data_IF_559301480286
#
_entry.id   IF_559301480286
#
_cell.length_a   1.000
_cell.length_b   1.000
_cell.length_c   1.000
_cell.angle_alpha   90.00
_cell.angle_beta   90.00
_cell.angle_gamma   90.00
#
_symmetry.space_group_name_H-M   'P 1'
#
loop_
_entity.id
_entity.type
_entity.pdbx_description
1 polymer ?
#
# COMPACT_ATOMS: atom_id res chain seq x y z
N UNK A 1 -18.19 -2.22 25.91
CA UNK A 1 -18.05 -0.96 25.02
C UNK A 1 -19.38 -1.14 23.57
N UNK A 2 -20.24 -0.51 23.56
CA UNK A 2 -21.35 -0.96 22.91
C UNK A 2 -20.95 -1.08 21.01
N UNK A 3 -21.36 -2.46 20.83
CA UNK A 3 -20.78 -2.54 19.51
C UNK A 3 -21.10 -2.17 18.42
N UNK A 4 -21.71 -0.62 18.28
CA UNK A 4 -22.57 0.28 17.27
C UNK A 4 -21.79 0.78 16.28
N UNK A 5 -21.78 0.50 15.25
CA UNK A 5 -20.82 1.12 14.13
C UNK A 5 -20.99 3.00 14.71
N UNK A 6 -20.33 3.50 14.53
CA UNK A 6 -20.14 5.04 14.49
C UNK A 6 -20.86 5.43 13.39
N UNK A 7 -21.55 6.88 13.31
CA UNK A 7 -21.97 7.44 11.99
C UNK A 7 -20.60 8.13 11.46
N UNK A 8 -20.07 7.70 10.35
CA UNK A 8 -18.92 8.62 9.81
C UNK A 8 -19.27 9.79 9.22
N UNK A 9 -20.54 9.35 8.19
CA UNK A 9 -20.88 10.83 7.98
C UNK A 9 -21.26 12.45 8.68
N UNK A 10 -21.37 11.74 10.33
CA UNK A 10 -21.36 12.88 11.20
C UNK A 10 -20.04 13.42 11.47
N UNK A 11 -19.16 12.26 11.82
CA UNK A 11 -17.87 12.59 11.90
C UNK A 11 -17.31 13.52 10.79
N UNK A 12 -17.43 12.97 9.52
CA UNK A 12 -16.56 13.97 8.20
C UNK A 12 -16.78 15.25 8.79
N UNK A 13 -18.26 15.55 8.91
CA UNK A 13 -19.16 16.92 8.80
C UNK A 13 -18.16 18.05 9.79
N UNK A 14 -18.06 17.15 11.24
CA UNK A 14 -17.66 17.87 12.19
C UNK A 14 -16.15 17.75 12.56
N UNK A 15 -15.24 17.27 11.74
CA UNK A 15 -13.56 17.17 10.91
C UNK A 15 -13.46 17.94 9.50
N UNK A 16 -14.47 18.17 8.86
CA UNK A 16 -14.39 18.88 7.06
C UNK A 16 -13.76 17.92 6.58
N UNK A 17 -13.76 16.45 6.60
CA UNK A 17 -12.78 15.64 5.95
C UNK A 17 -14.17 14.78 5.16
N UNK A 18 -13.39 13.79 4.33
CA UNK A 18 -14.02 12.89 3.50
C UNK A 18 -14.30 11.29 4.36
N UNK A 19 -15.91 11.10 4.43
CA UNK A 19 -15.94 10.27 4.85
C UNK A 19 -15.21 8.65 4.59
N UNK A 20 -14.98 8.82 3.48
CA UNK A 20 -13.67 7.58 3.02
C UNK A 20 -12.68 7.55 4.21
N UNK A 21 -12.01 8.73 4.40
CA UNK A 21 -11.02 8.93 5.43
C UNK A 21 -11.19 8.40 6.65
N UNK A 22 -12.14 9.00 7.07
CA UNK A 22 -12.64 8.76 8.48
C UNK A 22 -12.92 7.12 8.83
N UNK A 23 -13.88 6.49 7.62
CA UNK A 23 -13.97 4.98 7.47
C UNK A 23 -12.55 4.26 7.61
N UNK A 24 -11.60 4.73 6.77
CA UNK A 24 -10.13 4.06 6.40
C UNK A 24 -9.74 3.97 7.61
N UNK A 25 -9.43 5.34 8.28
CA UNK A 25 -8.84 5.27 9.82
C UNK A 25 -9.21 4.91 11.05
N UNK A 26 -11.09 4.35 10.93
CA UNK A 26 -11.60 3.63 11.48
C UNK A 26 -11.65 2.27 11.54
N UNK A 27 -11.33 1.79 10.04
CA UNK A 27 -11.03 0.16 10.12
C UNK A 27 -9.72 -0.12 10.33
N UNK A 28 -8.46 0.88 9.82
CA UNK A 28 -7.69 0.79 10.01
C UNK A 28 -6.84 0.79 11.41
N UNK A 29 -7.37 1.81 12.36
CA UNK A 29 -7.13 1.79 13.82
C UNK A 29 -7.57 0.42 14.62
N UNK A 30 -8.48 -0.11 13.62
CA UNK A 30 -8.72 -1.40 14.91
C UNK A 30 -7.19 -2.32 14.58
N UNK A 31 -6.65 -2.65 13.32
CA UNK A 31 -5.39 -3.35 13.12
C UNK A 31 -4.37 -3.03 13.38
N UNK A 32 -4.35 -1.37 13.20
CA UNK A 32 -2.91 -0.37 13.26
C UNK A 32 -2.84 0.37 13.60
N UNK A 33 -1.30 1.14 14.09
CA UNK A 33 -1.26 1.95 14.67
C UNK A 33 -1.43 3.24 14.39
N UNK A 34 -1.78 4.47 14.50
CA UNK A 34 -1.95 6.10 13.65
C UNK A 34 -1.13 6.35 12.50
N UNK A 35 0.22 5.73 12.93
CA UNK A 35 1.36 5.90 12.54
C UNK A 35 1.63 5.21 10.78
N UNK A 36 0.90 3.90 11.20
CA UNK A 36 0.73 2.66 9.98
C UNK A 36 -0.21 2.87 9.03
N UNK A 37 -1.33 3.62 9.74
CA UNK A 37 -2.77 4.22 8.96
C UNK A 37 -2.79 5.62 7.99
N UNK A 38 -1.10 6.24 8.63
CA UNK A 38 -0.89 7.60 8.44
C UNK A 38 -0.06 7.56 7.35
N UNK A 39 0.83 6.42 6.76
CA UNK A 39 1.74 6.23 6.14
C UNK A 39 1.42 5.85 4.95
N UNK A 40 1.16 6.45 3.52
CA UNK A 40 1.44 6.79 1.99
C UNK A 40 1.81 5.41 1.38
N UNK A 41 0.79 3.84 1.67
CA UNK A 41 0.64 2.85 0.84
C UNK A 41 1.58 3.21 -0.62
N UNK A 42 2.76 3.64 -1.10
CA UNK A 42 3.40 3.19 -2.06
C UNK A 42 3.75 2.11 -2.48
N UNK A 43 2.88 1.48 -3.48
CA UNK A 43 3.15 0.17 -3.99
C UNK A 43 4.28 -0.31 -4.29
N UNK A 44 4.85 -1.54 -4.59
CA UNK A 44 6.51 -1.75 -4.47
C UNK A 44 6.57 -1.32 -6.25
N UNK A 45 7.92 -1.00 -6.67
CA UNK A 45 8.04 -0.55 -7.75
C UNK A 45 7.78 -1.88 -8.64
N UNK A 46 7.96 -1.73 -9.80
CA UNK A 46 7.63 -2.98 -11.08
C UNK A 46 9.14 -3.72 -10.74
N UNK A 47 10.21 -2.69 -10.39
CA UNK A 47 11.47 -3.99 -10.68
C UNK A 47 11.48 -4.47 -9.45
N UNK A 48 11.39 -4.29 -8.12
CA UNK A 48 10.77 -4.77 -7.05
C UNK A 48 10.22 -6.14 -7.08
N UNK A 49 9.23 -6.51 -8.10
CA UNK A 49 8.49 -7.98 -8.05
C UNK A 49 9.50 -8.27 -9.49
N UNK A 50 10.43 -7.75 -10.02
CA UNK A 50 11.60 -8.69 -10.68
C UNK A 50 12.62 -9.29 -9.69
N UNK A 51 12.69 -8.39 -8.78
CA UNK A 51 14.04 -8.25 -7.94
C UNK A 51 15.12 -9.66 -7.91
N UNK A 52 14.41 -10.78 -7.46
CA UNK A 52 14.52 -12.51 -7.55
C UNK A 52 15.37 -12.75 -8.75
N UNK A 53 14.19 -12.61 -9.77
CA UNK A 53 14.18 -12.86 -10.88
C UNK A 53 15.45 -12.54 -11.72
N UNK A 54 15.59 -10.99 -11.54
CA UNK A 54 16.95 -10.22 -11.86
C UNK A 54 18.04 -10.62 -11.40
N UNK A 55 17.98 -11.48 -9.50
CA UNK A 55 19.11 -11.08 -9.00
C UNK A 55 19.88 -12.99 -9.68
N UNK A 56 19.19 -14.03 -10.33
CA UNK A 56 19.01 -15.10 -10.67
C UNK A 56 19.55 -15.15 -12.26
N UNK A 57 19.32 -13.95 -13.15
CA UNK A 57 19.59 -14.23 -14.33
C UNK A 57 21.14 -13.41 -13.98
N UNK A 58 21.76 -12.39 -13.25
CA UNK A 58 22.68 -11.99 -12.87
C UNK A 58 23.76 -13.46 -12.98
N UNK A 59 23.22 -13.66 -11.85
CA UNK A 59 24.13 -15.36 -11.17
C UNK A 59 24.22 -15.80 -12.75
N UNK A 60 23.39 -16.41 -13.39
CA UNK A 60 23.76 -16.77 -15.10
C UNK A 60 24.27 -16.44 -15.87
N UNK A 61 24.82 -14.94 -15.71
CA UNK A 61 25.87 -14.27 -16.11
C UNK A 61 25.02 -13.88 -17.84
N UNK A 62 23.66 -13.76 -17.57
CA UNK A 62 23.23 -12.90 -18.35
C UNK A 62 23.14 -11.63 -18.90
N UNK A 63 23.21 -11.20 -20.09
CA UNK A 63 23.35 -9.76 -20.42
C UNK A 63 22.37 -8.87 -19.61
N UNK A 64 22.61 -7.77 -19.18
CA UNK A 64 21.95 -6.96 -18.89
C UNK A 64 20.74 -6.48 -19.86
N UNK A 65 20.91 -6.01 -21.15
CA UNK A 65 19.81 -5.94 -21.62
C UNK A 65 18.94 -6.98 -21.91
N UNK A 66 19.06 -8.41 -22.19
CA UNK A 66 18.43 -9.54 -21.75
C UNK A 66 17.93 -9.73 -20.53
N UNK A 67 18.11 -8.98 -19.41
CA UNK A 67 17.15 -9.19 -18.37
C UNK A 67 16.36 -8.18 -18.57
N UNK A 68 16.40 -6.59 -19.02
CA UNK A 68 16.01 -5.75 -19.26
C UNK A 68 14.38 -5.75 -20.49
N UNK A 69 14.99 -6.80 -21.54
CA UNK A 69 13.57 -7.42 -22.80
C UNK A 69 12.68 -7.84 -21.72
N UNK A 70 13.39 -9.05 -20.03
CA UNK A 70 12.48 -9.78 -20.13
C UNK A 70 11.06 -9.15 -18.89
N UNK A 71 11.54 -7.89 -18.59
CA UNK A 71 10.61 -7.24 -18.01
C UNK A 71 10.08 -6.41 -18.56
N UNK A 72 8.05 -6.70 -18.31
CA UNK A 72 7.21 -6.35 -19.56
C UNK A 72 7.36 -4.98 -18.46
N UNK A 73 6.93 -4.01 -20.20
CA UNK A 73 6.82 -2.23 -19.35
C UNK A 73 5.48 -2.23 -18.74
#
# INVERSE_FOLDING_TARGET
MTGIKPNFADIARRYNCDYRTVKRYYDLGKEKTLEEASKRRVPPSLIENYKSIIEDKLKLGCSVRSIYYFIPT
#
